data_IF_478843620482
#
_entry.id   IF_478843620482
#
_cell.length_a   1.000
_cell.length_b   1.000
_cell.length_c   1.000
_cell.angle_alpha   90.00
_cell.angle_beta   90.00
_cell.angle_gamma   90.00
#
_symmetry.space_group_name_H-M   'P 1'
#
loop_
_entity.id
_entity.type
_entity.pdbx_description
1 polymer ?
#
# COMPACT_ATOMS: atom_id res chain seq x y z
N UNK A 1 3.58 17.50 -13.33
CA UNK A 1 4.03 17.23 -12.16
C UNK A 1 2.79 16.52 -11.43
N UNK A 2 2.67 15.62 -10.68
CA UNK A 2 1.84 14.88 -10.42
C UNK A 2 1.42 14.81 -8.85
N UNK A 3 0.05 14.73 -8.51
CA UNK A 3 -0.15 15.31 -6.83
C UNK A 3 -1.65 14.23 -6.80
N UNK A 4 -0.51 13.60 -5.63
CA UNK A 4 -1.64 12.60 -4.97
C UNK A 4 -1.81 12.78 -3.71
N UNK A 5 -3.07 13.12 -4.06
CA UNK A 5 -3.55 13.94 -1.97
C UNK A 5 -2.97 12.29 -0.75
N UNK A 6 -2.28 12.78 -0.45
CA UNK A 6 -2.08 11.62 1.21
C UNK A 6 -2.83 11.51 1.99
N UNK A 7 -3.42 12.30 2.16
CA UNK A 7 -4.82 13.00 3.65
C UNK A 7 -5.60 11.84 3.12
N UNK A 8 -5.51 11.31 1.91
CA UNK A 8 -7.08 10.66 1.64
C UNK A 8 -6.78 8.98 1.30
N UNK A 9 -5.22 8.96 0.85
CA UNK A 9 -4.92 7.50 0.59
C UNK A 9 -4.63 6.89 2.30
N UNK A 10 -4.93 5.31 1.47
CA UNK A 10 -5.21 4.35 3.01
C UNK A 10 -3.94 3.16 2.80
N UNK A 11 -3.30 2.88 1.13
CA UNK A 11 -2.55 1.92 1.13
C UNK A 11 -1.85 2.36 -0.53
N UNK A 12 -0.28 1.76 -0.47
CA UNK A 12 -0.08 2.08 -1.67
C UNK A 12 1.32 1.02 -1.56
N UNK A 13 0.98 0.46 -2.86
CA UNK A 13 2.13 -0.43 -3.43
C UNK A 13 2.50 -0.49 -4.78
N UNK A 14 4.11 0.37 -4.57
CA UNK A 14 5.24 0.63 -5.79
C UNK A 14 6.14 -0.44 -6.01
N UNK A 15 5.64 -0.64 -7.57
CA UNK A 15 6.27 -1.57 -8.64
C UNK A 15 7.45 -0.99 -9.23
N UNK A 16 8.80 -1.51 -8.52
CA UNK A 16 10.13 -1.23 -9.39
C UNK A 16 10.18 -2.10 -10.61
N UNK A 17 11.49 -1.37 -11.42
CA UNK A 17 11.86 -2.06 -11.70
C UNK A 17 12.78 -3.77 -11.52
N UNK A 18 13.15 -3.65 -10.12
CA UNK A 18 13.47 -5.03 -9.89
C UNK A 18 12.55 -6.20 -9.54
N UNK A 19 11.00 -5.75 -9.63
CA UNK A 19 10.10 -6.90 -9.21
C UNK A 19 9.62 -6.94 -10.36
N UNK A 20 9.94 -5.98 -11.73
CA UNK A 20 9.58 -6.39 -13.23
C UNK A 20 10.29 -5.76 -14.04
N UNK A 21 11.40 -6.68 -14.34
CA UNK A 21 11.99 -6.33 -15.25
C UNK A 21 11.66 -5.57 -16.82
N UNK A 22 10.21 -5.71 -17.18
CA UNK A 22 9.76 -4.81 -18.08
C UNK A 22 9.96 -3.51 -17.52
N UNK A 23 9.99 -2.89 -17.30
CA UNK A 23 9.62 -1.88 -16.22
C UNK A 23 11.41 -1.04 -16.28
N UNK A 24 11.59 0.51 -16.39
CA UNK A 24 13.19 1.00 -16.38
C UNK A 24 12.50 1.83 -15.22
N UNK A 25 13.70 2.31 -14.98
CA UNK A 25 13.52 3.49 -13.51
C UNK A 25 12.70 4.44 -13.76
N UNK A 26 12.57 4.97 -15.29
CA UNK A 26 11.35 5.97 -15.65
C UNK A 26 9.87 5.28 -15.76
N UNK A 27 9.62 4.03 -15.19
CA UNK A 27 8.46 3.28 -15.46
C UNK A 27 8.04 2.77 -14.40
N UNK A 28 8.50 3.79 -13.16
CA UNK A 28 7.75 3.28 -11.59
C UNK A 28 6.35 2.98 -12.13
N UNK A 29 5.77 2.18 -11.51
CA UNK A 29 4.28 2.39 -11.42
C UNK A 29 3.92 2.58 -9.59
N UNK A 30 2.27 3.35 -9.39
CA UNK A 30 2.08 3.20 -7.98
C UNK A 30 0.89 2.62 -8.26
N UNK A 31 0.73 1.64 -7.35
CA UNK A 31 -1.21 0.92 -7.21
C UNK A 31 -1.50 2.08 -5.58
N UNK A 32 -2.73 2.92 -5.26
CA UNK A 32 -3.08 3.58 -4.45
C UNK A 32 -4.08 3.45 -4.25
N UNK A 33 -4.42 2.81 -3.11
CA UNK A 33 -6.10 2.63 -2.39
C UNK A 33 -6.38 4.22 -1.51
N UNK A 34 -7.48 4.75 -1.90
CA UNK A 34 -7.88 5.75 -1.57
C UNK A 34 -8.90 5.63 -0.33
N UNK A 35 -9.52 6.54 0.54
CA UNK A 35 -10.45 6.23 1.16
C UNK A 35 -11.27 7.02 0.65
N UNK A 36 -12.79 6.54 0.87
CA UNK A 36 -14.18 7.11 0.30
C UNK A 36 -15.37 5.97 0.63
N UNK A 37 -16.62 6.08 0.29
CA UNK A 37 -17.41 5.42 0.19
C UNK A 37 -17.33 4.13 0.00
N UNK A 38 -16.34 4.14 -0.87
CA UNK A 38 -16.11 2.61 -1.38
C UNK A 38 -14.45 3.46 -1.73
N UNK A 39 -13.70 1.90 -1.16
CA UNK A 39 -12.43 2.18 -1.49
C UNK A 39 -12.01 2.15 -3.06
N UNK A 40 -11.24 3.13 -3.06
CA UNK A 40 -10.62 3.08 -4.91
C UNK A 40 -9.27 3.04 -5.16
N UNK A 41 -8.78 1.72 -5.86
CA UNK A 41 -7.66 1.93 -6.56
C UNK A 41 -7.46 2.33 -7.73
N UNK A 42 -6.94 2.86 -7.76
CA UNK A 42 -5.65 3.83 -8.73
C UNK A 42 -4.44 3.90 -9.29
N UNK A 43 -4.42 3.39 -10.50
CA UNK A 43 -2.95 3.03 -10.87
C UNK A 43 -2.23 4.43 -11.41
N UNK A 44 -1.47 4.89 -11.27
CA UNK A 44 -0.51 6.06 -11.31
C UNK A 44 0.65 5.22 -12.30
N UNK A 45 1.07 5.35 -13.43
CA UNK A 45 2.11 5.64 -14.68
C UNK A 45 3.24 6.40 -14.29
N UNK A 46 4.24 5.65 -14.66
CA UNK A 46 5.41 6.60 -15.11
C UNK A 46 5.88 7.63 -14.42
N UNK A 47 5.70 7.35 -12.79
CA UNK A 47 6.03 8.21 -11.55
C UNK A 47 7.40 8.59 -11.72
N UNK A 48 7.80 9.74 -11.86
CA UNK A 48 9.28 10.22 -11.76
C UNK A 48 9.99 9.42 -10.59
N UNK A 49 11.41 9.27 -10.17
CA UNK A 49 11.86 9.13 -8.79
C UNK A 49 11.62 9.98 -7.87
N UNK A 50 11.61 11.68 -8.22
CA UNK A 50 11.54 12.42 -7.38
C UNK A 50 10.16 12.50 -6.67
N UNK A 51 9.05 12.31 -7.98
CA UNK A 51 7.09 12.42 -7.22
C UNK A 51 7.40 10.94 -6.38
N UNK A 52 8.44 10.01 -6.97
CA UNK A 52 7.77 8.84 -5.87
C UNK A 52 8.70 8.98 -4.60
N UNK A 53 10.10 9.75 -4.34
CA UNK A 53 10.45 9.79 -3.07
C UNK A 53 9.60 10.53 -2.06
N UNK A 54 9.30 11.44 -3.00
CA UNK A 54 7.85 13.06 -2.30
C UNK A 54 6.95 12.07 -1.71
N UNK A 55 6.71 11.10 -1.86
CA UNK A 55 5.35 9.95 -2.08
C UNK A 55 5.49 9.61 -0.80
N UNK A 56 6.65 9.01 -0.98
CA UNK A 56 6.83 8.03 0.04
C UNK A 56 7.26 8.72 1.63
N UNK A 57 8.05 9.72 1.30
CA UNK A 57 8.50 10.73 2.31
C UNK A 57 6.64 11.00 3.29
N UNK A 58 5.74 11.71 2.18
CA UNK A 58 4.58 11.81 2.72
C UNK A 58 3.87 11.01 3.45
N UNK A 59 3.98 9.68 3.24
CA UNK A 59 3.05 8.39 3.58
C UNK A 59 4.16 8.57 5.07
N UNK A 60 4.75 8.11 5.47
CA UNK A 60 6.00 7.96 6.31
C UNK A 60 6.00 9.36 7.54
N UNK A 61 5.59 10.53 6.77
CA UNK A 61 5.67 11.59 7.77
C UNK A 61 3.75 11.37 8.42
N UNK A 62 3.10 10.68 7.57
CA UNK A 62 1.20 10.84 8.05
C UNK A 62 1.41 9.43 9.22
N UNK A 63 2.39 8.52 9.19
CA UNK A 63 2.19 7.41 9.92
C UNK A 63 1.96 5.96 9.74
N UNK A 64 2.15 5.88 8.07
CA UNK A 64 1.78 4.77 6.86
C UNK A 64 3.29 4.08 8.15
N UNK A 65 2.78 2.59 8.12
CA UNK A 65 3.54 1.34 8.21
C UNK A 65 3.93 0.72 6.85
N UNK A 66 5.50 -0.04 6.66
CA UNK A 66 5.62 -0.06 5.81
C UNK A 66 6.56 -1.67 5.95
N UNK A 67 5.92 -2.51 4.60
CA UNK A 67 7.09 -3.41 4.40
C UNK A 67 7.42 -3.44 2.92
N UNK A 68 8.78 -3.26 2.59
CA UNK A 68 9.39 -3.58 1.37
C UNK A 68 8.78 -2.15 0.29
N UNK A 69 7.82 -2.78 -0.57
CA UNK A 69 7.04 -1.33 -1.02
C UNK A 69 5.68 -1.49 -0.97
N UNK A 70 5.43 -1.65 -0.11
CA UNK A 70 3.76 -2.11 -0.03
C UNK A 70 3.81 -1.20 1.26
N UNK A 71 2.98 0.12 1.76
CA UNK A 71 3.01 1.36 2.67
C UNK A 71 1.30 0.80 3.22
N UNK A 72 1.24 1.23 3.87
CA UNK A 72 -0.26 0.75 4.82
C UNK A 72 -0.66 2.02 5.94
N UNK A 73 -1.69 2.82 6.03
CA UNK A 73 -2.47 3.10 7.13
C UNK A 73 -2.87 2.56 7.94
N UNK A 74 -2.35 2.12 9.35
CA UNK A 74 -2.83 1.25 10.25
C UNK A 74 -4.07 1.83 10.80
N UNK A 75 -4.61 2.89 10.87
CA UNK A 75 -6.00 3.22 10.66
C UNK A 75 -6.78 2.83 10.00
N UNK A 76 -6.33 2.43 8.88
CA UNK A 76 -7.55 1.83 7.31
C UNK A 76 -7.45 0.39 7.95
N UNK A 77 -6.67 -0.19 8.52
CA UNK A 77 -7.00 -1.66 8.70
C UNK A 77 -7.94 -2.13 9.65
N UNK A 78 -8.71 -3.17 9.12
CA UNK A 78 -9.99 -3.95 9.67
C UNK A 78 -9.73 -4.96 10.35
N UNK A 79 -9.04 -6.14 9.76
CA UNK A 79 -8.40 -7.31 10.57
C UNK A 79 -7.10 -7.54 9.34
N UNK A 80 -6.25 -8.32 10.24
CA UNK A 80 -5.43 -9.25 9.15
C UNK A 80 -5.31 -10.74 9.69
N UNK A 81 -5.24 -11.47 9.01
CA UNK A 81 -5.62 -12.82 8.92
C UNK A 81 -4.55 -13.52 7.92
N UNK A 82 -3.12 -14.47 8.93
CA UNK A 82 -2.75 -15.27 8.14
C UNK A 82 -3.22 -16.71 7.57
N UNK A 83 -3.15 -16.61 6.27
CA UNK A 83 -3.97 -17.67 5.87
C UNK A 83 -2.57 -19.28 5.77
N UNK A 84 -1.81 -18.76 5.19
CA UNK A 84 -0.46 -20.23 5.07
C UNK A 84 0.71 -19.06 5.08
N UNK A 85 1.23 -20.30 6.06
CA UNK A 85 2.77 -19.58 6.49
C UNK A 85 3.86 -19.78 5.22
N UNK A 86 3.15 -20.55 3.85
CA UNK A 86 3.93 -20.55 2.82
C UNK A 86 3.12 -19.44 1.70
N UNK A 87 2.33 -19.19 1.94
CA UNK A 87 1.18 -18.28 1.02
C UNK A 87 1.61 -16.81 1.47
N UNK A 88 1.48 -17.13 2.51
CA UNK A 88 1.25 -15.54 3.17
C UNK A 88 -0.06 -15.30 4.19
N UNK A 89 -0.85 -14.13 4.01
CA UNK A 89 -1.79 -13.54 5.00
C UNK A 89 -2.63 -12.70 4.04
N UNK A 90 -3.66 -11.90 4.45
CA UNK A 90 -4.25 -11.18 3.88
C UNK A 90 -4.66 -10.13 5.31
N UNK A 91 -4.65 -8.55 4.57
CA UNK A 91 -4.87 -7.46 5.47
C UNK A 91 -6.03 -6.81 4.59
N UNK A 92 -6.82 -7.08 5.17
CA UNK A 92 -8.28 -6.32 5.12
C UNK A 92 -8.63 -4.74 5.55
N UNK A 93 -8.73 -3.91 4.85
CA UNK A 93 -8.72 -2.29 4.67
C UNK A 93 -10.04 -1.87 4.27
N UNK A 94 -10.22 -0.53 4.44
CA UNK A 94 -11.65 0.10 4.45
C UNK A 94 -12.25 0.58 5.32
N UNK A 95 -12.92 0.95 5.05
CA UNK A 95 -14.56 1.62 5.73
C UNK A 95 -15.42 0.22 6.00
N UNK A 96 -16.08 0.02 7.55
CA UNK A 96 -16.95 -0.80 7.58
C UNK A 96 -18.55 -0.32 6.91
N UNK A 97 -18.66 1.04 7.43
CA UNK A 97 -19.63 1.27 6.59
C UNK A 97 -20.33 1.67 5.73
N UNK A 98 -19.30 1.66 4.57
CA UNK A 98 -19.55 2.53 3.20
C UNK A 98 -18.80 1.33 2.11
N UNK A 99 -19.16 0.45 1.79
CA UNK A 99 -18.93 -0.57 0.94
C UNK A 99 -18.34 -2.20 1.61
N UNK A 100 -17.89 -2.91 0.32
CA UNK A 100 -16.81 -3.84 0.52
C UNK A 100 -15.29 -3.44 0.95
N UNK A 101 -14.91 -3.73 2.07
CA UNK A 101 -13.36 -3.99 2.53
C UNK A 101 -12.71 -4.55 1.15
N UNK A 102 -11.08 -4.16 1.12
CA UNK A 102 -10.40 -4.40 0.25
C UNK A 102 -9.57 -5.55 0.97
N UNK A 103 -9.46 -6.47 0.28
CA UNK A 103 -8.47 -7.42 0.96
C UNK A 103 -6.94 -7.42 -0.16
N UNK A 104 -5.78 -7.65 0.87
CA UNK A 104 -4.62 -7.36 0.40
C UNK A 104 -3.88 -8.44 0.45
N UNK A 105 -3.66 -8.96 -0.75
CA UNK A 105 -2.60 -10.26 0.11
C UNK A 105 -1.05 -10.00 -0.57
N UNK A 106 -0.43 -10.24 0.67
CA UNK A 106 0.97 -10.29 1.29
C UNK A 106 1.48 -11.42 1.75
N UNK A 107 2.37 -11.31 1.23
CA UNK A 107 3.74 -12.75 1.13
C UNK A 107 3.85 -12.79 2.93
N UNK A 108 4.31 -14.34 3.34
CA UNK A 108 4.56 -14.10 4.75
C UNK A 108 5.97 -13.60 5.53
N UNK A 109 6.63 -13.15 4.54
CA UNK A 109 7.09 -12.10 5.59
C UNK A 109 6.55 -10.78 5.52
N UNK A 110 6.01 -10.01 4.36
CA UNK A 110 5.69 -8.67 4.39
C UNK A 110 4.33 -9.18 6.35
N UNK A 111 3.23 -10.22 5.94
CA UNK A 111 2.64 -10.13 6.80
C UNK A 111 3.11 -10.31 8.15
N UNK A 112 4.24 -10.82 8.50
CA UNK A 112 4.73 -10.75 9.58
C UNK A 112 5.30 -9.17 10.16
N UNK A 113 5.98 -8.79 8.80
CA UNK A 113 6.30 -7.51 9.37
C UNK A 113 5.45 -6.50 9.65
N UNK A 114 4.83 -6.19 8.83
CA UNK A 114 2.93 -5.65 9.38
C UNK A 114 2.57 -5.72 10.54
N UNK A 115 1.88 -7.08 10.33
CA UNK A 115 1.28 -7.79 11.68
C UNK A 115 1.69 -7.09 12.97
N UNK A 116 3.93 -7.30 13.00
CA UNK A 116 4.19 -6.59 14.03
C UNK A 116 4.08 -5.32 14.33
N UNK A 117 3.89 -4.06 13.90
CA UNK A 117 4.02 -2.77 13.55
C UNK A 117 2.53 -2.80 13.68
N UNK A 118 1.72 -2.94 13.72
CA UNK A 118 0.38 -3.33 13.85
C UNK A 118 -0.09 -3.05 15.36
N UNK A 119 0.16 -4.45 15.67
CA UNK A 119 0.55 -4.99 17.45
C UNK A 119 1.23 -4.10 18.48
N UNK A 120 2.06 -3.26 17.71
CA UNK A 120 3.51 -2.78 18.53
C UNK A 120 3.66 -1.23 18.60
#
# INVERSE_FOLDING_TARGET
MRYINSGRVIAAQLTTPAENPLLTEESIFIDVWFEGPVVRKQLFKKVTKAEQEAFKAALAKSGFIRSGNLFLDPRAVLFAEMENQILGGIITIGWQENGKPVELKVNAKAFDELYSLLNG
#
